data_IF_422895226793
#
_entry.id   IF_422895226793
#
_cell.length_a   1.000
_cell.length_b   1.000
_cell.length_c   1.000
_cell.angle_alpha   90.00
_cell.angle_beta   90.00
_cell.angle_gamma   90.00
#
_symmetry.space_group_name_H-M   'P 1'
#
loop_
_entity.id
_entity.type
_entity.pdbx_description
1 polymer ?
#
# COMPACT_ATOMS: atom_id res chain seq x y z
N UNK A 1 6.68 -18.33 16.82
CA UNK A 1 7.11 -17.48 16.60
C UNK A 1 7.05 -16.34 15.29
N UNK A 2 6.73 -14.81 15.14
CA UNK A 2 6.26 -14.55 14.13
C UNK A 2 7.63 -14.68 12.93
N UNK A 3 9.28 -14.65 13.35
CA UNK A 3 9.99 -14.98 12.52
C UNK A 3 10.14 -16.30 11.52
N UNK A 4 9.43 -17.37 12.16
CA UNK A 4 9.52 -18.60 11.48
C UNK A 4 8.30 -18.87 10.95
N UNK A 5 7.16 -17.85 10.85
CA UNK A 5 5.54 -18.11 9.86
C UNK A 5 6.16 -18.03 8.42
N UNK A 6 5.63 -18.84 8.15
CA UNK A 6 5.49 -18.65 6.13
C UNK A 6 4.73 -17.74 5.68
N UNK A 7 3.95 -17.31 6.40
CA UNK A 7 3.49 -15.86 6.31
C UNK A 7 4.06 -14.62 6.81
N UNK A 8 4.42 -13.69 5.71
CA UNK A 8 5.40 -12.75 6.34
C UNK A 8 4.63 -11.72 6.56
N UNK A 9 3.33 -11.29 6.26
CA UNK A 9 1.86 -10.78 6.80
C UNK A 9 1.94 -10.47 8.66
N UNK A 10 2.42 -12.14 9.07
CA UNK A 10 2.74 -12.46 10.57
C UNK A 10 3.80 -11.49 11.15
N UNK A 11 5.14 -11.38 10.24
CA UNK A 11 6.25 -10.50 10.58
C UNK A 11 5.79 -9.09 10.53
N UNK A 12 5.17 -8.54 9.82
CA UNK A 12 5.00 -7.23 9.60
C UNK A 12 3.79 -6.74 10.28
N UNK A 13 3.21 -7.31 10.92
CA UNK A 13 2.07 -7.38 11.97
C UNK A 13 2.84 -7.32 13.32
N UNK A 14 3.57 -8.23 13.74
CA UNK A 14 4.48 -8.37 14.52
C UNK A 14 5.41 -6.88 14.82
N UNK A 15 6.02 -6.70 14.00
CA UNK A 15 6.64 -5.38 13.85
C UNK A 15 6.27 -4.42 14.08
N UNK A 16 5.55 -4.04 13.44
CA UNK A 16 4.33 -3.07 13.27
C UNK A 16 3.98 -2.96 15.41
N UNK A 17 3.68 -3.86 15.75
CA UNK A 17 2.72 -3.96 17.15
C UNK A 17 4.29 -3.84 17.97
N UNK A 18 5.77 -3.97 17.56
CA UNK A 18 6.62 -3.93 18.38
C UNK A 18 7.19 -2.26 18.28
N UNK A 19 6.42 -1.38 17.57
CA UNK A 19 6.56 -0.07 17.14
C UNK A 19 6.54 1.05 18.42
N UNK A 20 5.04 0.15 19.11
CA UNK A 20 4.78 0.90 20.58
C UNK A 20 5.63 0.89 21.57
N UNK A 21 5.45 2.12 22.62
CA UNK A 21 6.36 2.84 23.28
C UNK A 21 6.78 1.64 24.16
N UNK A 22 5.55 0.63 24.95
CA UNK A 22 6.07 -0.29 26.19
C UNK A 22 5.67 -1.93 25.51
N UNK A 23 6.87 -1.78 24.17
CA UNK A 23 7.09 -3.05 23.32
C UNK A 23 7.29 -4.16 24.05
N UNK A 24 7.29 -5.39 24.41
CA UNK A 24 7.36 -6.61 24.58
C UNK A 24 9.47 -6.65 24.67
N UNK A 25 10.26 -7.08 25.36
CA UNK A 25 11.79 -7.26 24.77
C UNK A 25 11.72 -8.68 23.98
N UNK A 26 10.83 -8.95 23.76
CA UNK A 26 10.55 -10.28 22.48
C UNK A 26 10.80 -9.40 20.79
N UNK A 27 10.42 -7.97 21.11
CA UNK A 27 10.39 -7.37 19.80
C UNK A 27 12.08 -7.47 19.44
N UNK A 28 13.03 -7.16 20.43
CA UNK A 28 14.37 -6.98 20.11
C UNK A 28 14.69 -8.46 19.03
N UNK A 29 14.05 -9.47 18.66
CA UNK A 29 14.12 -10.48 18.39
C UNK A 29 13.63 -10.06 16.81
N UNK A 30 13.02 -9.62 16.46
CA UNK A 30 12.32 -9.14 15.18
C UNK A 30 13.96 -8.60 14.00
N UNK A 31 14.25 -9.14 13.17
CA UNK A 31 15.35 -8.87 12.12
C UNK A 31 14.36 -8.29 10.76
N UNK A 32 14.07 -6.78 10.17
CA UNK A 32 14.07 -6.88 8.99
C UNK A 32 14.93 -7.28 8.15
N UNK A 33 16.06 -7.38 8.53
CA UNK A 33 17.41 -7.70 8.00
C UNK A 33 17.17 -8.88 7.16
N UNK A 34 16.59 -10.06 8.37
CA UNK A 34 16.52 -11.43 8.11
C UNK A 34 15.37 -11.65 6.96
N UNK A 35 14.02 -10.94 7.45
CA UNK A 35 13.04 -10.88 6.67
C UNK A 35 13.30 -10.51 5.21
N UNK A 36 14.28 -9.87 4.60
CA UNK A 36 14.37 -9.85 3.32
C UNK A 36 15.77 -10.74 2.64
N UNK A 37 16.56 -11.27 3.82
CA UNK A 37 16.83 -12.46 3.43
C UNK A 37 16.62 -13.64 3.03
N UNK A 38 14.86 -13.59 3.71
CA UNK A 38 13.90 -15.21 3.83
C UNK A 38 12.93 -14.71 2.32
N UNK A 39 12.65 -13.16 2.28
CA UNK A 39 11.81 -13.42 0.89
C UNK A 39 12.02 -12.05 0.21
N UNK A 40 13.21 -11.95 -0.35
CA UNK A 40 13.99 -11.40 -1.30
C UNK A 40 13.30 -10.58 -2.45
N UNK A 41 12.26 -11.49 -2.82
CA UNK A 41 11.52 -11.30 -4.08
C UNK A 41 10.10 -10.29 -3.94
N UNK A 42 10.26 -9.44 -2.87
CA UNK A 42 9.33 -8.70 -2.54
C UNK A 42 9.81 -7.18 -1.72
N UNK A 43 9.51 -6.44 -3.07
CA UNK A 43 10.00 -5.08 -2.91
C UNK A 43 9.29 -4.46 -1.53
N UNK A 44 8.18 -4.48 -0.71
CA UNK A 44 8.00 -4.10 0.12
C UNK A 44 8.70 -4.45 1.60
N UNK A 45 9.51 -5.80 1.64
CA UNK A 45 10.32 -5.84 2.55
C UNK A 45 11.48 -4.69 2.80
N UNK A 46 11.88 -4.40 1.36
CA UNK A 46 12.90 -4.10 0.98
C UNK A 46 13.21 -2.29 1.40
N UNK A 47 11.53 -1.82 1.19
CA UNK A 47 11.20 -0.58 1.29
C UNK A 47 11.13 -0.69 3.42
N UNK A 48 10.72 -2.05 3.89
CA UNK A 48 10.63 -1.74 5.55
C UNK A 48 12.35 -1.85 5.77
N UNK A 49 13.07 -1.93 5.07
CA UNK A 49 14.35 -2.14 5.51
C UNK A 49 14.85 -0.91 5.15
N UNK A 50 14.42 0.18 4.69
CA UNK A 50 15.05 1.34 4.21
C UNK A 50 14.34 2.42 5.35
N UNK A 51 13.33 2.28 5.47
CA UNK A 51 12.54 2.79 7.01
C UNK A 51 13.92 2.76 8.20
N UNK A 52 13.58 1.05 8.21
CA UNK A 52 14.37 0.80 9.82
C UNK A 52 15.40 1.05 10.00
N UNK A 53 16.27 0.77 8.86
CA UNK A 53 17.61 1.27 8.48
C UNK A 53 17.93 1.88 7.42
N UNK A 54 18.05 3.30 7.51
CA UNK A 54 18.44 4.73 6.69
C UNK A 54 19.28 4.41 5.64
N UNK A 55 20.27 3.82 7.02
CA UNK A 55 21.97 3.34 6.37
C UNK A 55 22.01 2.62 5.16
N UNK A 56 21.13 1.73 5.06
CA UNK A 56 20.96 0.25 4.40
C UNK A 56 19.75 1.48 3.29
N UNK A 57 19.55 2.36 2.61
CA UNK A 57 19.15 2.56 1.85
C UNK A 57 19.29 2.61 0.48
N UNK A 58 20.63 2.02 0.16
CA UNK A 58 21.35 2.07 -1.31
C UNK A 58 21.19 0.57 -1.75
N UNK A 59 21.56 -0.46 -0.45
CA UNK A 59 21.23 -2.17 -0.63
C UNK A 59 19.50 -2.19 -0.94
N UNK A 60 18.90 -1.64 0.20
CA UNK A 60 17.43 -1.74 -0.35
C UNK A 60 17.13 -1.09 -1.48
N UNK A 61 17.59 0.30 -2.22
CA UNK A 61 17.39 0.06 -3.30
C UNK A 61 17.51 -0.91 -4.40
N UNK A 62 18.41 -1.23 -4.44
CA UNK A 62 19.54 -2.24 -4.84
C UNK A 62 18.25 -3.37 -5.14
N UNK A 63 17.65 -4.45 -4.04
CA UNK A 63 16.55 -4.78 -3.47
C UNK A 63 14.76 -4.66 -4.04
N UNK A 64 14.51 -3.34 -4.10
CA UNK A 64 13.25 -3.11 -4.44
C UNK A 64 13.38 -3.31 -6.68
N UNK A 65 14.58 -2.76 -6.98
CA UNK A 65 15.41 -2.64 -8.23
C UNK A 65 15.04 -4.40 -9.03
N UNK A 66 15.04 -5.36 -7.89
CA UNK A 66 15.47 -6.81 -8.32
C UNK A 66 14.37 -7.44 -7.35
N UNK A 67 13.38 -7.05 -7.01
CA UNK A 67 12.23 -7.85 -6.67
C UNK A 67 11.19 -7.99 -7.96
N UNK A 68 11.13 -9.07 -7.73
CA UNK A 68 9.78 -9.66 -8.55
C UNK A 68 8.13 -9.73 -8.26
N UNK A 69 8.12 -9.04 -7.15
CA UNK A 69 6.75 -8.84 -6.49
C UNK A 69 6.69 -7.49 -5.98
N UNK A 70 5.72 -6.55 -5.27
CA UNK A 70 5.33 -5.36 -4.48
C UNK A 70 4.33 -6.38 -3.79
N UNK A 71 4.13 -6.42 -2.45
CA UNK A 71 2.91 -6.67 -1.81
C UNK A 71 2.66 -5.53 -0.65
N UNK A 72 1.12 -5.31 -0.61
CA UNK A 72 0.53 -4.25 -0.30
C UNK A 72 0.96 -4.80 1.36
N UNK A 73 0.84 -3.49 2.31
CA UNK A 73 0.98 -4.16 3.56
C UNK A 73 -0.54 -5.31 4.02
N UNK A 74 -0.53 -6.28 4.72
CA UNK A 74 -1.38 -6.95 5.34
C UNK A 74 -2.19 -5.96 5.52
N UNK A 75 -3.89 -6.89 5.38
CA UNK A 75 -5.03 -5.80 5.96
C UNK A 75 -5.20 -6.45 7.45
N UNK A 76 -5.74 -6.01 8.26
CA UNK A 76 -6.49 -6.76 9.47
C UNK A 76 -7.90 -6.92 9.18
N UNK A 77 -8.42 -5.79 7.93
CA UNK A 77 -10.13 -5.82 7.71
C UNK A 77 -10.38 -7.66 7.74
N UNK A 78 -9.89 -8.11 6.78
CA UNK A 78 -10.26 -9.69 6.80
C UNK A 78 -10.63 -10.70 7.87
N UNK A 79 -9.63 -10.62 8.67
CA UNK A 79 -9.57 -11.17 9.97
C UNK A 79 -10.42 -10.86 10.74
N UNK A 80 -10.66 -9.00 11.06
CA UNK A 80 -11.51 -8.52 11.85
C UNK A 80 -13.09 -9.00 11.51
N UNK A 81 -13.31 -9.06 9.97
CA UNK A 81 -14.84 -9.23 9.41
C UNK A 81 -15.02 -10.80 9.29
N UNK A 82 -14.31 -12.25 9.61
CA UNK A 82 -14.39 -13.20 9.69
C UNK A 82 -14.73 -13.35 11.51
N UNK A 83 -13.85 -12.59 12.22
CA UNK A 83 -14.11 -12.76 13.70
C UNK A 83 -15.69 -12.10 14.29
N UNK A 84 -16.28 -11.32 13.29
CA UNK A 84 -17.28 -10.46 13.79
C UNK A 84 -18.58 -10.89 13.87
N UNK A 85 -19.48 -10.99 14.52
CA UNK A 85 -20.75 -11.74 14.62
C UNK A 85 -21.53 -11.59 13.50
N UNK A 86 -22.18 -13.01 13.01
CA UNK A 86 -23.49 -12.69 12.00
C UNK A 86 -24.76 -12.05 12.45
N UNK A 87 -24.73 -11.86 13.62
CA UNK A 87 -26.17 -11.13 13.47
C UNK A 87 -25.66 -10.03 13.78
N UNK A 88 -24.64 -9.59 13.62
CA UNK A 88 -23.99 -7.59 14.20
C UNK A 88 -24.83 -6.87 13.35
N UNK A 89 -25.48 -5.60 14.02
CA UNK A 89 -26.19 -4.45 12.54
C UNK A 89 -25.31 -3.96 11.93
N UNK A 90 -25.64 -3.85 10.77
CA UNK A 90 -24.74 -3.35 9.60
C UNK A 90 -23.49 -2.13 9.78
N UNK A 91 -24.47 -0.95 10.31
CA UNK A 91 -23.81 -0.26 11.16
C UNK A 91 -22.82 -0.14 11.68
N UNK A 92 -22.74 -1.06 13.38
CA UNK A 92 -21.76 -1.53 13.69
C UNK A 92 -20.57 -2.57 13.41
N UNK A 93 -21.20 -2.96 12.12
CA UNK A 93 -20.02 -3.79 11.58
C UNK A 93 -19.36 -2.76 10.69
N UNK A 94 -19.87 -1.54 10.22
CA UNK A 94 -18.87 -1.17 9.59
C UNK A 94 -18.07 -0.10 10.10
N UNK A 95 -18.57 0.28 11.53
CA UNK A 95 -18.39 0.97 12.36
C UNK A 95 -16.32 0.51 12.68
N UNK A 96 -16.92 -0.89 12.82
CA UNK A 96 -15.91 -2.43 13.43
C UNK A 96 -14.39 -1.83 12.27
N UNK A 97 -15.01 -2.32 11.06
CA UNK A 97 -14.22 -2.27 10.15
C UNK A 97 -13.83 -1.48 9.48
N UNK A 98 -14.13 -0.33 9.50
CA UNK A 98 -13.65 1.11 9.48
C UNK A 98 -12.80 1.50 10.95
N UNK A 99 -12.98 1.06 12.19
CA UNK A 99 -11.60 1.34 12.55
C UNK A 99 -10.81 0.58 12.72
N UNK A 100 -10.25 -0.82 12.36
CA UNK A 100 -9.56 -1.79 11.86
C UNK A 100 -8.63 -1.10 10.96
N UNK A 101 -9.62 -0.75 9.80
CA UNK A 101 -8.52 -0.15 8.39
C UNK A 101 -7.63 1.24 9.16
N UNK A 102 -7.99 2.10 9.99
CA UNK A 102 -7.12 2.97 10.83
C UNK A 102 -6.32 2.52 11.00
N UNK A 103 -6.16 1.22 11.71
CA UNK A 103 -4.62 0.59 13.00
C UNK A 103 -4.17 0.33 11.32
N UNK A 104 -4.76 -0.48 10.85
CA UNK A 104 -4.02 -1.12 9.09
C UNK A 104 -3.42 0.10 8.28
N UNK A 105 -3.52 1.63 8.46
CA UNK A 105 -3.32 3.33 7.77
C UNK A 105 -1.89 3.48 8.66
N UNK A 106 -2.33 3.44 9.73
CA UNK A 106 -1.21 3.53 10.75
C UNK A 106 -0.04 2.73 10.75
N UNK A 107 0.03 1.18 9.96
CA UNK A 107 0.57 0.58 9.83
C UNK A 107 1.47 0.28 8.17
N UNK A 108 0.77 1.05 7.55
CA UNK A 108 0.74 1.66 6.20
C UNK A 108 1.59 2.87 6.10
N UNK A 109 1.01 3.70 6.94
CA UNK A 109 2.08 4.72 6.96
C UNK A 109 4.01 4.72 7.25
N UNK A 110 4.20 3.59 8.09
CA UNK A 110 5.47 2.60 8.08
C UNK A 110 6.24 2.91 6.62
N UNK A 111 5.59 1.91 5.82
CA UNK A 111 5.67 1.58 4.09
C UNK A 111 6.11 2.24 3.72
N UNK A 112 5.30 3.33 3.39
CA UNK A 112 5.14 4.71 2.86
C UNK A 112 6.38 5.47 3.47
N UNK A 113 7.06 5.62 4.49
CA UNK A 113 7.75 6.41 4.74
C UNK A 113 9.35 5.76 4.29
N UNK A 114 9.13 3.90 3.93
CA UNK A 114 10.19 3.43 3.13
C UNK A 114 10.72 3.58 1.89
N UNK A 115 9.19 4.15 1.32
CA UNK A 115 8.98 4.40 0.05
C UNK A 115 9.91 5.51 -0.26
N UNK A 116 8.43 6.63 0.68
CA UNK A 116 9.72 8.17 0.59
C UNK A 116 11.17 8.30 1.22
N UNK A 117 11.91 7.48 1.79
CA UNK A 117 13.19 7.01 2.26
C UNK A 117 14.26 6.61 1.08
N UNK A 118 13.49 6.05 -0.16
CA UNK A 118 14.40 5.57 -0.89
C UNK A 118 13.98 6.65 -2.34
N UNK A 119 13.01 6.93 -2.78
CA UNK A 119 12.55 8.20 -3.16
C UNK A 119 13.38 9.22 -2.93
N UNK A 120 13.49 9.84 -1.82
CA UNK A 120 14.38 11.38 -1.50
C UNK A 120 16.07 11.26 -1.94
N UNK A 121 16.54 9.95 -2.13
CA UNK A 121 17.72 9.39 -2.56
C UNK A 121 17.45 9.98 -4.14
N UNK A 122 16.75 9.67 -4.59
CA UNK A 122 16.44 9.82 -6.09
C UNK A 122 16.15 11.10 -6.67
N UNK A 123 15.68 12.05 -5.41
CA UNK A 123 15.57 13.26 -5.77
C UNK A 123 16.70 14.04 -5.31
N UNK A 124 17.81 13.61 -4.73
CA UNK A 124 18.85 14.49 -4.70
C UNK A 124 19.49 14.81 -5.97
N UNK A 125 20.49 15.38 -5.97
CA UNK A 125 21.18 15.90 -7.20
C UNK A 125 22.32 15.34 -7.90
N UNK A 126 22.95 14.22 -7.40
CA UNK A 126 23.87 13.38 -7.52
C UNK A 126 23.16 12.02 -7.62
N UNK A 127 21.98 12.05 -7.27
CA UNK A 127 21.47 10.70 -7.40
C UNK A 127 21.78 9.77 -9.26
N UNK A 128 21.72 8.70 -8.81
CA UNK A 128 22.50 7.66 -10.30
C UNK A 128 21.07 7.42 -11.00
N UNK A 129 21.14 8.58 -12.25
CA UNK A 129 20.26 8.78 -12.71
C UNK A 129 19.40 7.51 -13.41
N UNK A 130 20.21 6.42 -13.56
CA UNK A 130 19.64 4.91 -13.97
C UNK A 130 18.75 4.33 -13.02
N UNK A 131 19.17 4.27 -11.79
CA UNK A 131 18.48 3.24 -10.62
C UNK A 131 17.80 4.34 -10.48
N UNK A 132 17.70 5.40 -10.56
CA UNK A 132 16.22 6.03 -10.50
C UNK A 132 15.44 6.22 -11.58
N UNK A 133 15.55 6.41 -12.67
CA UNK A 133 14.94 5.96 -13.77
C UNK A 133 13.94 4.35 -13.61
N UNK A 134 14.76 3.39 -13.46
CA UNK A 134 14.39 2.15 -13.01
C UNK A 134 13.73 1.93 -11.48
N UNK A 135 13.87 2.39 -10.86
CA UNK A 135 12.79 2.92 -9.37
C UNK A 135 11.19 3.46 -9.78
N UNK A 136 11.14 4.38 -10.37
CA UNK A 136 10.09 5.36 -11.20
C UNK A 136 10.08 4.23 -11.61
N UNK A 137 9.96 3.64 -12.66
CA UNK A 137 9.55 2.43 -13.80
C UNK A 137 9.00 1.32 -12.35
N UNK A 138 9.56 0.11 -11.81
CA UNK A 138 9.13 -0.61 -10.62
C UNK A 138 7.55 0.53 -9.81
N UNK A 139 7.86 1.27 -9.61
CA UNK A 139 6.23 2.51 -8.69
C UNK A 139 5.31 2.18 -9.66
N UNK A 140 5.73 2.89 -10.56
CA UNK A 140 4.73 2.93 -11.83
C UNK A 140 3.83 1.56 -12.05
N UNK A 141 4.80 0.68 -12.71
CA UNK A 141 3.78 -0.40 -12.71
C UNK A 141 3.49 -1.20 -11.50
N UNK A 142 4.02 -1.46 -10.28
CA UNK A 142 4.08 -2.35 -9.52
C UNK A 142 3.44 -1.65 -7.96
N UNK A 143 3.94 -0.77 -8.15
CA UNK A 143 3.11 0.33 -6.43
C UNK A 143 1.68 0.11 -6.15
N UNK A 144 1.39 -0.66 -5.02
CA UNK A 144 -0.08 -0.87 -4.66
C UNK A 144 -0.87 -0.08 -4.07
N UNK A 145 -0.08 1.27 -4.15
CA UNK A 145 -0.68 2.45 -3.62
C UNK A 145 -0.54 3.89 -4.26
N UNK A 146 -1.35 4.75 -3.81
CA UNK A 146 -1.31 5.87 -4.70
C UNK A 146 -0.21 6.90 -4.67
N UNK A 147 0.98 6.73 -3.04
CA UNK A 147 1.84 7.04 -2.98
C UNK A 147 3.02 7.13 -3.79
N UNK A 148 3.47 4.87 -4.03
CA UNK A 148 4.30 5.34 -4.75
C UNK A 148 3.74 5.59 -6.25
N UNK A 149 2.64 5.45 -6.75
CA UNK A 149 2.73 5.99 -7.96
C UNK A 149 3.15 7.67 -7.95
N UNK A 150 2.85 8.15 -7.21
CA UNK A 150 3.16 9.90 -7.16
C UNK A 150 4.71 10.25 -6.86
N UNK A 151 4.97 9.06 -6.13
CA UNK A 151 6.73 9.20 -6.29
C UNK A 151 7.38 8.43 -7.55
N UNK A 152 6.99 7.51 -8.13
CA UNK A 152 7.15 7.61 -9.74
C UNK A 152 7.37 8.68 -10.42
N UNK A 153 6.54 9.10 -10.76
CA UNK A 153 5.73 10.60 -11.97
C UNK A 153 6.88 11.34 -11.23
N UNK A 154 7.20 11.39 -9.78
CA UNK A 154 8.47 12.76 -9.63
C UNK A 154 9.70 12.75 -9.72
N UNK A 155 10.18 11.64 -9.39
CA UNK A 155 11.46 10.78 -9.62
C UNK A 155 11.44 10.95 -11.50
N UNK A 156 10.76 10.29 -11.78
CA UNK A 156 10.49 10.57 -13.44
C UNK A 156 10.69 11.98 -14.50
N UNK A 157 10.16 12.71 -13.48
CA UNK A 157 10.29 13.84 -14.30
C UNK A 157 11.23 14.70 -13.52
N UNK A 158 12.14 14.98 -12.14
CA UNK A 158 13.54 14.55 -12.52
C UNK A 158 14.24 14.21 -13.33
N UNK A 159 14.45 12.79 -13.40
CA UNK A 159 15.09 12.23 -14.69
C UNK A 159 14.67 12.16 -16.05
N UNK A 160 13.81 12.73 -16.27
CA UNK A 160 14.16 12.99 -17.81
C UNK A 160 12.80 12.45 -18.51
N UNK A 161 11.91 11.34 -18.12
CA UNK A 161 10.61 11.23 -18.39
C UNK A 161 9.98 11.72 -19.05
N UNK A 162 9.41 11.79 -20.38
CA UNK A 162 8.63 12.37 -21.76
C UNK A 162 7.21 13.22 -20.86
N UNK A 163 7.29 13.99 -20.97
CA UNK A 163 6.11 14.90 -20.75
C UNK A 163 4.97 14.14 -20.74
N UNK A 164 5.03 13.69 -21.97
CA UNK A 164 3.48 12.82 -22.28
C UNK A 164 3.34 11.42 -21.10
N UNK A 165 4.29 10.94 -20.32
CA UNK A 165 4.47 9.84 -19.69
C UNK A 165 4.07 10.79 -18.48
N UNK A 166 4.41 11.93 -17.49
CA UNK A 166 3.92 12.24 -16.75
C UNK A 166 2.59 12.90 -16.87
N UNK A 167 2.03 13.59 -17.61
CA UNK A 167 1.06 14.03 -17.99
C UNK A 167 -0.19 12.39 -18.22
N UNK A 168 0.39 11.49 -18.77
CA UNK A 168 -0.52 10.12 -18.84
C UNK A 168 -0.89 9.42 -16.76
N UNK A 169 0.40 9.80 -16.33
CA UNK A 169 0.62 9.39 -14.76
C UNK A 169 -0.20 10.05 -13.96
N UNK A 170 -0.51 11.57 -14.28
CA UNK A 170 -1.29 12.46 -13.41
C UNK A 170 -2.88 12.19 -13.99
N UNK A 171 -3.11 12.04 -15.12
CA UNK A 171 -4.97 12.07 -15.63
C UNK A 171 -4.90 10.56 -14.93
N UNK A 172 -3.50 9.37 -14.49
CA UNK A 172 -4.50 8.37 -13.78
C UNK A 172 -4.59 8.29 -12.56
N UNK A 173 -3.64 9.13 -11.92
CA UNK A 173 -3.84 9.80 -10.56
C UNK A 173 -4.67 10.15 -10.39
N UNK A 174 -5.39 11.50 -10.97
CA UNK A 174 -6.80 12.00 -11.02
C UNK A 174 -7.95 11.49 -10.94
N UNK A 175 -8.05 10.38 -12.07
CA UNK A 175 -9.38 9.28 -11.90
C UNK A 175 -9.40 8.77 -10.67
N UNK A 176 -7.81 8.01 -10.15
CA UNK A 176 -7.97 7.45 -8.75
C UNK A 176 -8.59 7.86 -7.62
N UNK A 177 -7.91 9.32 -8.04
CA UNK A 177 -8.38 10.32 -6.31
C UNK A 177 -9.59 10.50 -6.56
N UNK A 178 -10.41 10.78 -7.78
CA UNK A 178 -11.78 11.11 -7.86
C UNK A 178 -12.69 9.27 -7.82
N UNK A 179 -12.36 8.82 -8.07
CA UNK A 179 -13.43 7.26 -7.48
C UNK A 179 -12.83 7.08 -5.97
N UNK A 180 -11.56 7.09 -5.36
CA UNK A 180 -11.86 7.21 -3.90
C UNK A 180 -12.95 8.46 -3.12
N UNK A 181 -13.54 9.27 -4.25
CA UNK A 181 -14.30 10.82 -3.71
C UNK A 181 -15.90 10.18 -4.25
N UNK A 182 -15.91 9.29 -5.16
CA UNK A 182 -17.28 8.90 -5.03
C UNK A 182 -18.04 8.57 -3.62
N UNK A 183 -19.28 9.58 -4.01
CA UNK A 183 -19.76 9.82 -2.56
C UNK A 183 -20.45 8.82 -2.49
N UNK A 184 -21.59 8.43 -1.49
CA UNK A 184 -22.53 7.57 -1.18
C UNK A 184 -23.64 7.22 -2.59
N UNK A 185 -23.61 5.76 -3.13
CA UNK A 185 -24.61 5.51 -3.77
C UNK A 185 -26.03 6.19 -3.50
N UNK A 186 -26.74 6.35 -2.37
CA UNK A 186 -27.72 7.16 -2.41
C UNK A 186 -27.31 7.73 -1.09
N UNK A 187 -28.76 8.61 -0.91
CA UNK A 187 -28.39 9.81 0.27
C UNK A 187 -27.66 9.45 1.72
N UNK A 188 -28.95 8.32 2.15
CA UNK A 188 -28.02 7.47 3.26
C UNK A 188 -26.76 6.82 3.37
N UNK A 189 -25.70 7.37 3.97
CA UNK A 189 -24.47 6.80 3.84
C UNK A 189 -24.73 5.33 4.71
N UNK A 190 -25.14 4.80 5.17
CA UNK A 190 -25.40 3.80 5.79
C UNK A 190 -26.17 3.13 5.18
N UNK A 191 -26.84 3.32 4.42
CA UNK A 191 -27.93 2.26 3.35
C UNK A 191 -27.40 0.79 3.07
N UNK A 192 -27.74 -0.35 2.34
CA UNK A 192 -27.16 -1.62 2.55
C UNK A 192 -26.27 -1.54 1.32
N UNK A 193 -26.84 -0.89 0.02
CA UNK A 193 -26.26 -0.83 -1.02
C UNK A 193 -24.71 0.09 -0.81
N UNK A 194 -24.55 1.36 0.03
CA UNK A 194 -23.36 1.98 0.64
C UNK A 194 -22.55 0.72 1.89
N UNK A 195 -23.02 0.11 2.22
CA UNK A 195 -22.37 -0.70 3.65
C UNK A 195 -21.81 -1.55 2.67
N UNK A 196 -22.24 -2.76 1.11
CA UNK A 196 -21.93 -3.77 0.66
C UNK A 196 -20.60 -2.97 -0.20
N UNK A 197 -21.15 -1.80 -0.85
CA UNK A 197 -20.13 -1.46 -1.46
C UNK A 197 -18.55 -0.74 -1.09
N UNK A 198 -18.64 -0.41 0.31
CA UNK A 198 -17.65 -0.19 1.30
C UNK A 198 -16.97 -1.80 1.48
N UNK A 199 -17.69 -2.51 1.91
CA UNK A 199 -17.12 -4.02 2.60
C UNK A 199 -16.50 -4.33 1.22
N UNK A 200 -17.03 -4.03 0.04
CA UNK A 200 -16.53 -4.52 -1.15
C UNK A 200 -14.75 -3.86 -1.58
N UNK A 201 -15.04 -2.75 -1.26
CA UNK A 201 -13.70 -2.05 -1.42
C UNK A 201 -12.79 -2.19 -0.30
N UNK A 202 -13.01 -2.61 0.88
CA UNK A 202 -11.86 -2.93 1.76
C UNK A 202 -11.51 -3.98 2.06
N UNK A 203 -12.08 -5.47 1.05
CA UNK A 203 -11.90 -6.41 0.79
C UNK A 203 -10.99 -6.42 -0.60
N UNK A 204 -11.07 -5.47 -1.21
CA UNK A 204 -10.41 -5.71 -2.51
C UNK A 204 -8.86 -4.78 -2.16
N UNK A 205 -8.75 -3.98 -1.61
CA UNK A 205 -7.87 -2.98 -0.76
C UNK A 205 -7.36 -3.55 -0.32
N UNK A 206 -7.59 -5.13 0.81
CA UNK A 206 -6.79 -5.74 1.09
C UNK A 206 -6.42 -7.19 0.81
N UNK A 207 -6.66 -6.98 -0.38
CA UNK A 207 -6.26 -8.51 -1.60
C UNK A 207 -5.77 -7.64 -2.54
N UNK A 208 -5.50 -6.61 -3.21
CA UNK A 208 -5.04 -6.20 -4.16
C UNK A 208 -3.95 -4.90 -4.20
N UNK A 209 -4.41 -4.17 -2.67
CA UNK A 209 -3.78 -3.41 -2.61
C UNK A 209 -5.04 -1.79 -2.79
N UNK A 210 -4.39 -0.47 -2.70
CA UNK A 210 -5.58 0.45 -3.39
C UNK A 210 -5.14 1.38 -4.36
N UNK A 211 -4.31 0.83 -5.33
CA UNK A 211 -4.18 1.13 -6.93
C UNK A 211 -5.89 0.00 -8.27
N UNK A 212 -5.30 -0.66 -7.74
CA UNK A 212 -6.33 -1.94 -7.94
C UNK A 212 -7.58 -1.74 -7.47
N UNK A 213 -8.13 -1.69 -5.88
CA UNK A 213 -9.26 -1.66 -5.46
C UNK A 213 -10.14 -0.18 -6.01
N UNK A 214 -9.46 0.77 -6.09
CA UNK A 214 -10.31 1.79 -6.68
C UNK A 214 -10.12 2.01 -8.53
N UNK A 215 -9.27 1.00 -9.10
CA UNK A 215 -9.66 0.62 -10.71
C UNK A 215 -10.96 0.32 -10.57
N UNK A 216 -11.20 -1.12 -9.50
CA UNK A 216 -12.22 -1.44 -9.26
C UNK A 216 -13.46 -0.92 -8.94
N UNK A 217 -13.35 0.11 -7.96
CA UNK A 217 -14.64 0.64 -7.50
C UNK A 217 -15.09 1.57 -8.48
N UNK A 218 -14.11 2.28 -9.62
CA UNK A 218 -14.22 3.36 -10.86
C UNK A 218 -15.03 2.66 -11.80
N UNK A 219 -14.41 0.99 -12.21
CA UNK A 219 -15.23 0.61 -12.83
C UNK A 219 -16.92 -0.08 -12.80
N UNK A 220 -17.08 -0.47 -11.31
CA UNK A 220 -18.44 -0.92 -10.87
C UNK A 220 -19.34 0.24 -10.73
N UNK A 221 -19.00 2.17 -10.90
CA UNK A 221 -19.48 2.86 -10.57
C UNK A 221 -19.75 3.60 -12.32
N UNK A 222 -19.03 3.09 -13.55
CA UNK A 222 -19.40 3.79 -14.56
C UNK A 222 -20.82 3.53 -14.98
N UNK A 223 -21.85 4.49 -15.80
CA UNK A 223 -22.71 4.04 -16.24
C UNK A 223 -22.49 3.07 -17.14
N UNK A 224 -23.82 2.13 -17.16
CA UNK A 224 -23.85 0.97 -17.92
C UNK A 224 -23.85 0.99 -19.55
N UNK A 225 -23.11 1.37 -20.13
CA UNK A 225 -22.79 1.83 -21.61
C UNK A 225 -24.12 1.51 -21.94
N UNK A 226 -25.01 2.51 -22.87
CA UNK A 226 -26.65 1.86 -23.36
C UNK A 226 -26.13 1.12 -24.02
N UNK A 227 -26.84 0.04 -24.83
CA UNK A 227 -26.51 -1.08 -25.88
C UNK A 227 -27.01 -0.28 -27.32
N UNK A 228 -26.13 -0.17 -28.25
CA UNK A 228 -26.11 0.48 -29.20
C UNK A 228 -27.06 -0.27 -30.27
#
# INVERSE_FOLDING_TARGET
MAMNSPDPGIFRWAWALCQFRDAPPICGQLSVLRLVEQHPEDAAHWLLLAQVQPVRAPLALQGVLQASAFSSFPSLTPWVESALPADLAPYLRMNLLGQSMRWGQASEAVMNAGSVAVARDCLAADADRSACLRLADVLDSRAPDLLGLHLAGRIGEVHGWQPQRIEALRGQLERLQQASDIGPVDASPWSCANVERNRRFLRDRAAYGEVEALHRLAAASAPAAAPR
#
